data_IF_877838886065
#
_entry.id   IF_877838886065
#
_cell.length_a   1.000
_cell.length_b   1.000
_cell.length_c   1.000
_cell.angle_alpha   90.00
_cell.angle_beta   90.00
_cell.angle_gamma   90.00
#
_symmetry.space_group_name_H-M   'P 1'
#
loop_
_entity.id
_entity.type
_entity.pdbx_description
1 polymer ?
#
# COMPACT_ATOMS: atom_id res chain seq x y z
N UNK A 1 56.35 -4.92 6.42
CA UNK A 1 54.97 -5.78 5.75
C UNK A 1 53.85 -6.15 6.49
N UNK A 2 53.41 -5.26 7.56
CA UNK A 2 52.19 -5.61 8.65
C UNK A 2 51.03 -4.63 8.32
N UNK A 3 51.19 -3.78 7.89
CA UNK A 3 50.20 -2.43 7.73
C UNK A 3 49.21 -2.31 6.48
N UNK A 4 49.49 -3.01 5.52
CA UNK A 4 49.26 -3.22 4.53
C UNK A 4 47.55 -4.23 4.16
N UNK A 5 47.75 -5.27 5.42
CA UNK A 5 46.88 -6.03 5.20
C UNK A 5 45.74 -6.18 6.23
N UNK A 6 45.77 -4.73 6.76
CA UNK A 6 45.00 -4.62 7.73
C UNK A 6 43.72 -3.08 7.13
N UNK A 7 44.57 -2.36 6.19
CA UNK A 7 43.25 -1.72 5.00
C UNK A 7 42.41 -2.25 4.04
N UNK A 8 42.99 -3.07 3.71
CA UNK A 8 41.87 -4.45 2.97
C UNK A 8 40.72 -4.99 3.30
N UNK A 9 40.74 -5.15 4.72
CA UNK A 9 39.56 -5.94 5.90
C UNK A 9 38.81 -5.11 5.79
N UNK A 10 38.98 -3.62 5.89
CA UNK A 10 38.37 -2.54 6.19
C UNK A 10 37.16 -2.10 5.25
N UNK A 11 37.55 -2.31 3.78
CA UNK A 11 36.21 -2.39 2.74
C UNK A 11 35.75 -3.99 2.50
N UNK A 12 35.95 -4.66 2.82
CA UNK A 12 34.81 -5.64 2.87
C UNK A 12 33.96 -6.17 3.74
N UNK A 13 34.12 -4.91 5.02
CA UNK A 13 32.92 -4.74 6.10
C UNK A 13 32.45 -3.84 5.65
N UNK A 14 32.16 -3.15 4.83
CA UNK A 14 31.42 -1.80 4.52
C UNK A 14 30.38 -2.63 3.45
N UNK A 15 30.42 -3.47 2.96
CA UNK A 15 29.43 -5.08 1.95
C UNK A 15 28.99 -5.20 2.98
N UNK A 16 28.53 -5.09 3.81
CA UNK A 16 26.98 -5.51 4.35
C UNK A 16 26.11 -4.69 3.51
N UNK A 17 25.76 -5.02 2.41
CA UNK A 17 24.70 -4.73 1.91
C UNK A 17 23.65 -5.11 2.74
N UNK A 18 22.97 -4.18 3.18
CA UNK A 18 21.62 -4.02 4.23
C UNK A 18 20.85 -4.90 3.01
N UNK A 19 20.70 -6.30 3.34
CA UNK A 19 19.63 -7.11 2.80
C UNK A 19 18.34 -6.49 3.06
N UNK A 20 17.96 -5.58 2.33
CA UNK A 20 16.70 -5.35 2.73
C UNK A 20 15.79 -6.89 2.63
N UNK A 21 15.30 -7.10 3.93
CA UNK A 21 14.61 -8.40 3.93
C UNK A 21 14.06 -8.55 3.09
N UNK A 22 13.78 -10.01 2.80
CA UNK A 22 12.27 -10.32 1.78
C UNK A 22 11.33 -9.55 1.47
N UNK A 23 11.16 -8.86 0.03
CA UNK A 23 10.81 -7.65 0.21
C UNK A 23 9.12 -8.06 1.05
N UNK A 24 8.50 -7.69 1.64
CA UNK A 24 7.42 -8.31 2.63
C UNK A 24 6.50 -8.42 1.72
N UNK A 25 5.87 -9.62 0.99
CA UNK A 25 4.62 -9.19 0.07
C UNK A 25 3.36 -9.05 1.38
N UNK A 26 2.71 -7.84 1.36
CA UNK A 26 1.96 -7.21 2.08
C UNK A 26 2.71 -6.14 3.28
N UNK A 27 2.08 -4.92 2.86
CA UNK A 27 3.50 -4.09 3.93
C UNK A 27 3.39 -2.43 3.42
N UNK A 28 2.16 -2.15 2.54
CA UNK A 28 1.96 -0.95 1.90
C UNK A 28 1.62 0.04 3.14
N UNK A 29 0.74 -0.81 4.03
CA UNK A 29 -0.68 0.30 4.99
C UNK A 29 0.63 0.31 6.09
N UNK A 30 1.47 -0.93 6.79
CA UNK A 30 2.22 -0.88 7.90
C UNK A 30 3.44 0.39 7.40
N UNK A 31 3.83 0.38 5.69
CA UNK A 31 5.24 1.60 5.59
C UNK A 31 4.28 2.61 5.67
N UNK A 32 2.86 2.97 5.28
CA UNK A 32 2.49 4.25 5.52
C UNK A 32 1.81 4.71 6.75
N UNK A 33 1.95 3.84 7.60
CA UNK A 33 1.72 4.34 9.02
C UNK A 33 3.00 4.56 9.76
N UNK A 34 4.01 4.49 9.09
CA UNK A 34 5.33 4.47 9.73
C UNK A 34 5.80 5.77 9.16
N UNK A 35 5.56 6.61 7.93
CA UNK A 35 6.31 7.10 7.21
C UNK A 35 5.68 8.07 6.99
N UNK A 36 4.36 8.43 7.17
CA UNK A 36 2.74 9.60 7.24
C UNK A 36 2.03 9.44 8.47
N UNK A 37 1.33 10.22 8.73
CA UNK A 37 0.38 10.73 9.62
C UNK A 37 -1.39 10.03 8.69
N UNK A 38 -1.57 9.06 8.89
CA UNK A 38 -2.94 8.10 8.40
C UNK A 38 -4.02 8.80 9.49
N UNK A 39 -5.70 8.69 8.61
CA UNK A 39 -6.26 8.80 9.75
C UNK A 39 -6.89 7.32 10.02
N UNK A 40 -7.33 6.48 9.39
CA UNK A 40 -8.20 5.43 9.70
C UNK A 40 -7.85 4.06 9.40
N UNK A 41 -7.36 3.05 10.29
CA UNK A 41 -7.23 1.84 9.53
C UNK A 41 -8.29 0.93 10.05
N UNK A 42 -9.26 0.43 9.26
CA UNK A 42 -10.37 -0.81 9.00
C UNK A 42 -10.15 -2.07 9.06
N UNK A 43 -9.90 -2.89 9.48
CA UNK A 43 -9.93 -4.61 8.91
C UNK A 43 -11.07 -4.70 8.27
N UNK A 44 -11.27 -5.72 7.22
CA UNK A 44 -12.30 -5.68 6.42
C UNK A 44 -12.67 -7.10 6.50
N UNK A 45 -14.51 -7.61 6.61
CA UNK A 45 -14.39 -9.56 6.62
C UNK A 45 -13.76 -10.04 5.97
N UNK A 46 -14.06 -9.41 4.79
CA UNK A 46 -13.45 -10.54 3.39
C UNK A 46 -11.15 -10.59 3.84
N UNK A 47 -10.80 -10.28 4.50
CA UNK A 47 -9.69 -10.47 5.00
C UNK A 47 -8.60 -9.21 4.55
N UNK A 48 -9.34 -7.86 4.04
CA UNK A 48 -8.38 -6.62 3.51
C UNK A 48 -8.58 -6.07 4.87
N UNK A 49 -7.60 -5.09 4.10
CA UNK A 49 -7.46 -4.12 5.42
C UNK A 49 -7.27 -2.72 4.82
N UNK A 50 -8.28 -1.55 5.11
CA UNK A 50 -8.84 -0.23 4.65
C UNK A 50 -7.72 0.39 5.34
N UNK A 51 -7.19 1.58 4.86
CA UNK A 51 -5.78 2.50 5.53
C UNK A 51 -6.46 3.84 4.48
N UNK A 52 -7.25 4.60 5.59
CA UNK A 52 -7.53 5.89 4.60
C UNK A 52 -6.47 7.18 5.20
N UNK A 53 -6.28 8.13 4.50
CA UNK A 53 -5.20 8.90 4.32
C UNK A 53 -5.60 10.20 3.75
N UNK A 54 -4.93 11.46 4.01
CA UNK A 54 -5.32 12.43 3.25
C UNK A 54 -4.47 11.97 1.76
N UNK A 55 -5.25 13.17 1.02
CA UNK A 55 -5.53 12.96 -0.86
C UNK A 55 -4.07 13.27 -1.49
N UNK A 56 -3.47 14.46 -0.77
CA UNK A 56 -1.97 15.15 -0.90
C UNK A 56 -0.82 13.66 -0.91
N UNK A 57 -1.11 12.31 -0.21
CA UNK A 57 -0.12 11.69 -0.07
C UNK A 57 0.11 10.41 -1.68
N UNK A 58 -0.91 10.99 -2.49
CA UNK A 58 -1.27 9.84 -3.60
C UNK A 58 0.12 9.89 -3.96
N UNK A 59 0.94 11.05 -4.17
CA UNK A 59 2.37 10.64 -4.70
C UNK A 59 3.39 9.44 -4.45
N UNK A 60 2.96 9.82 -2.44
CA UNK A 60 3.71 8.65 -1.94
C UNK A 60 3.33 7.06 -2.33
N UNK A 61 2.25 7.26 -2.75
CA UNK A 61 1.44 5.86 -2.84
C UNK A 61 1.86 5.18 -4.49
N UNK A 62 2.31 6.31 -5.16
CA UNK A 62 2.91 5.84 -6.59
C UNK A 62 4.25 5.37 -6.56
N UNK A 63 4.87 6.50 -5.42
CA UNK A 63 6.33 5.82 -5.15
C UNK A 63 7.11 4.75 -4.58
N UNK A 64 6.24 4.50 -3.51
CA UNK A 64 5.96 3.36 -2.97
C UNK A 64 5.70 2.14 -3.73
N UNK A 65 4.72 1.98 -4.77
CA UNK A 65 4.39 0.81 -5.71
C UNK A 65 5.64 0.91 -6.54
N UNK A 66 6.26 1.71 -7.21
CA UNK A 66 7.75 1.57 -7.71
C UNK A 66 8.94 1.17 -6.80
N UNK A 67 8.95 1.19 -5.45
CA UNK A 67 9.96 1.13 -4.80
C UNK A 67 9.81 -0.55 -4.61
N UNK A 68 8.54 -0.94 -4.83
CA UNK A 68 8.19 -2.37 -4.64
C UNK A 68 8.40 -3.31 -5.95
N UNK A 69 8.73 -2.47 -6.92
CA UNK A 69 9.22 -2.91 -8.61
C UNK A 69 7.85 -3.26 -9.09
N UNK A 70 6.39 -2.51 -8.76
CA UNK A 70 5.23 -2.69 -9.01
C UNK A 70 5.25 -1.24 -9.53
N UNK A 71 3.60 -1.52 -10.79
CA UNK A 71 3.28 -0.72 -11.74
C UNK A 71 1.67 -0.22 -11.30
N UNK A 72 1.71 1.31 -11.22
CA UNK A 72 -0.45 1.46 -11.04
C UNK A 72 -0.39 1.60 -12.22
N UNK A 73 -1.66 1.02 -11.91
CA UNK A 73 -2.53 0.79 -13.47
C UNK A 73 -3.74 0.63 -12.96
N UNK A 74 -4.74 1.91 -13.73
CA UNK A 74 -5.67 2.32 -12.87
C UNK A 74 -5.29 2.43 -12.05
N UNK A 75 -6.13 2.05 -10.52
CA UNK A 75 -6.65 1.81 -9.01
C UNK A 75 -5.94 0.96 -9.05
N UNK A 76 -5.14 0.23 -9.39
CA UNK A 76 -3.85 -1.00 -8.55
C UNK A 76 -2.72 -1.11 -9.00
N UNK A 77 -1.83 -1.45 -7.65
CA UNK A 77 -0.45 -1.52 -7.91
C UNK A 77 -0.38 -3.17 -7.66
N UNK A 78 0.19 -3.33 -9.13
CA UNK A 78 0.54 -4.64 -9.51
C UNK A 78 2.10 -5.11 -9.64
N UNK A 79 2.27 -6.15 -9.50
CA UNK A 79 4.05 -6.68 -9.90
C UNK A 79 4.31 -7.07 -11.01
N UNK A 80 5.55 -7.32 -11.14
CA UNK A 80 5.77 -7.83 -12.65
C UNK A 80 5.18 -8.96 -13.09
N UNK A 81 4.48 -9.90 -12.09
CA UNK A 81 3.40 -11.55 -12.30
C UNK A 81 2.09 -10.81 -12.95
N UNK A 82 2.04 -9.78 -12.46
CA UNK A 82 0.48 -9.07 -12.61
C UNK A 82 -0.42 -9.25 -11.44
N UNK A 83 0.26 -9.93 -10.37
CA UNK A 83 -0.43 -9.81 -9.23
C UNK A 83 -0.67 -8.60 -8.21
N UNK A 84 -1.73 -8.44 -7.78
CA UNK A 84 -2.22 -7.35 -7.09
C UNK A 84 -2.09 -6.73 -5.45
N UNK A 85 -0.63 -5.96 -5.79
CA UNK A 85 -0.10 -6.06 -4.22
C UNK A 85 -1.48 -4.91 -3.58
N UNK A 86 -1.63 -3.95 -3.94
CA UNK A 86 -2.55 -3.25 -3.27
C UNK A 86 -3.56 -2.14 -4.14
N UNK A 87 -4.75 -1.53 -3.75
CA UNK A 87 -5.71 -1.10 -4.64
C UNK A 87 -5.38 0.14 -3.94
N UNK A 88 -5.59 1.15 -4.77
CA UNK A 88 -5.65 2.82 -4.19
C UNK A 88 -7.05 3.36 -4.52
N UNK A 89 -8.07 3.69 -3.96
CA UNK A 89 -9.17 5.19 -4.74
C UNK A 89 -9.18 5.83 -3.70
N UNK A 90 -9.75 7.06 -3.96
CA UNK A 90 -10.51 7.87 -3.35
C UNK A 90 -12.29 7.45 -2.86
N UNK A 91 -11.86 7.66 -0.89
CA UNK A 91 -13.35 8.06 -0.48
C UNK A 91 -13.95 8.78 -1.55
N UNK A 92 -15.97 8.44 -1.48
CA UNK A 92 -16.55 9.29 -1.64
C UNK A 92 -16.20 10.47 -0.56
N UNK A 93 -17.07 11.75 -0.73
CA UNK A 93 -17.58 12.53 -0.04
C UNK A 93 -18.61 11.51 1.15
N UNK A 94 -18.23 11.61 2.59
CA UNK A 94 -19.00 11.13 3.63
C UNK A 94 -19.88 12.22 4.15
N UNK A 95 -21.16 12.45 4.36
CA UNK A 95 -21.84 13.28 4.94
C UNK A 95 -22.25 12.21 6.56
N UNK A 96 -21.36 12.88 7.39
CA UNK A 96 -21.37 12.30 8.38
C UNK A 96 -22.45 13.19 9.46
N UNK A 97 -23.82 12.58 9.85
CA UNK A 97 -24.85 13.28 10.90
C UNK A 97 -24.02 13.57 12.24
N UNK A 98 -24.58 14.70 12.57
CA UNK A 98 -24.03 15.22 13.97
C UNK A 98 -24.98 15.96 14.32
N UNK A 99 -24.95 15.48 15.86
CA UNK A 99 -25.98 16.36 16.79
C UNK A 99 -25.58 17.16 17.05
N UNK A 100 -25.73 18.36 17.11
CA UNK A 100 -25.44 19.57 18.19
C UNK A 100 -26.94 20.79 18.45
N UNK A 101 -26.86 20.25 19.76
CA UNK A 101 -27.86 21.13 20.27
C UNK A 101 -29.19 20.23 20.02
N UNK A 102 -29.75 19.34 20.27
CA UNK A 102 -30.66 18.28 19.13
C UNK A 102 -30.91 18.96 17.52
N UNK A 103 -30.47 19.54 17.12
CA UNK A 103 -30.09 19.80 15.72
C UNK A 103 -29.86 18.75 14.55
N UNK A 104 -29.71 18.38 14.17
CA UNK A 104 -28.95 17.49 13.05
C UNK A 104 -28.56 18.64 11.96
N UNK A 105 -26.88 18.25 11.83
CA UNK A 105 -26.70 19.20 11.10
C UNK A 105 -25.87 18.04 10.18
N UNK A 106 -25.64 17.99 8.74
CA UNK A 106 -24.54 17.12 8.09
C UNK A 106 -23.23 17.91 8.06
N UNK A 107 -22.36 17.30 8.33
CA UNK A 107 -21.08 17.49 7.99
C UNK A 107 -20.04 17.08 6.76
N UNK A 108 -20.33 17.21 5.29
CA UNK A 108 -19.35 16.92 4.68
C UNK A 108 -17.65 16.80 4.97
N UNK A 109 -17.72 15.77 4.89
CA UNK A 109 -15.99 15.07 5.16
C UNK A 109 -15.39 15.35 3.97
N UNK A 110 -14.40 15.63 3.66
CA UNK A 110 -13.67 15.63 2.74
C UNK A 110 -12.75 14.32 2.16
N UNK A 111 -12.88 14.32 0.78
CA UNK A 111 -12.63 12.88 0.00
C UNK A 111 -11.11 12.22 1.02
N UNK A 112 -10.79 11.62 0.94
CA UNK A 112 -9.89 10.39 1.93
C UNK A 112 -9.09 9.91 0.43
N UNK A 113 -7.88 9.43 0.58
CA UNK A 113 -7.22 8.18 -0.26
C UNK A 113 -7.31 6.94 0.83
N UNK A 114 -7.84 5.95 -0.13
CA UNK A 114 -8.07 4.85 0.39
C UNK A 114 -6.60 3.96 0.10
N UNK A 115 -6.30 3.26 0.91
CA UNK A 115 -5.44 2.38 -0.01
C UNK A 115 -5.49 0.90 1.25
N UNK A 116 -6.27 -0.50 0.15
CA UNK A 116 -6.68 -1.59 0.57
C UNK A 116 -5.96 -2.51 0.12
N UNK A 117 -5.24 -3.25 0.86
CA UNK A 117 -3.82 -4.55 0.89
C UNK A 117 -5.11 -5.63 1.44
N UNK A 118 -4.04 -6.65 1.51
CA UNK A 118 -4.71 -7.57 2.10
C UNK A 118 -4.05 -7.81 3.89
N UNK A 119 -4.91 -8.62 4.50
CA UNK A 119 -4.21 -8.62 5.85
C UNK A 119 -3.24 -9.34 6.07
N UNK A 120 -2.23 -9.60 7.15
CA UNK A 120 -0.45 -10.57 6.89
C UNK A 120 -0.83 -11.81 7.15
N UNK A 121 -2.51 -11.99 7.70
CA UNK A 121 -3.03 -13.51 7.94
C UNK A 121 -4.05 -14.23 6.39
N UNK A 122 -3.65 -13.41 5.40
CA UNK A 122 -4.52 -14.09 4.50
C UNK A 122 -2.82 -14.19 3.46
N UNK A 123 -3.25 -15.60 2.70
CA UNK A 123 -1.85 -16.49 1.57
C UNK A 123 -2.48 -15.26 0.31
N UNK A 124 -1.23 -15.27 -0.69
CA UNK A 124 -1.48 -14.79 -2.03
C UNK A 124 -2.86 -15.35 -2.67
N UNK A 125 -2.70 -16.97 -2.40
CA UNK A 125 -3.97 -17.24 -3.25
C UNK A 125 -5.32 -16.70 -2.89
N UNK A 126 -5.48 -16.63 -1.77
CA UNK A 126 -6.89 -15.86 -1.15
C UNK A 126 -7.28 -14.69 -1.43
N UNK A 127 -5.81 -13.79 -0.91
CA UNK A 127 -5.60 -12.04 -1.38
C UNK A 127 -6.21 -12.07 -2.97
N UNK A 128 -5.45 -12.98 -4.12
CA UNK A 128 -5.78 -12.90 -5.89
C UNK A 128 -7.79 -13.34 -5.56
N UNK A 129 -8.47 -14.06 -5.08
CA UNK A 129 -9.48 -14.20 -4.64
C UNK A 129 -10.54 -13.34 -4.54
N UNK A 130 -9.48 -12.53 -3.17
CA UNK A 130 -10.94 -11.77 -2.96
C UNK A 130 -10.96 -10.21 -4.23
N UNK A 131 -9.50 -10.23 -4.06
CA UNK A 131 -9.13 -8.99 -5.13
C UNK A 131 -10.14 -8.99 -6.25
N UNK A 132 -9.96 -10.03 -6.83
CA UNK A 132 -10.92 -10.51 -8.35
C UNK A 132 -12.76 -10.57 -7.85
N UNK A 133 -12.93 -11.19 -6.94
CA UNK A 133 -14.64 -11.42 -6.82
C UNK A 133 -15.55 -10.20 -5.90
N UNK A 134 -14.55 -9.36 -4.68
CA UNK A 134 -14.80 -8.44 -4.34
C UNK A 134 -14.43 -6.83 -4.64
N UNK A 135 -13.56 -7.00 -5.00
CA UNK A 135 -12.55 -5.40 -5.37
C UNK A 135 -12.73 -5.38 -7.19
N UNK A 136 -13.08 -6.28 -8.06
CA UNK A 136 -12.93 -5.97 -9.25
C UNK A 136 -11.83 -6.16 -10.39
N UNK A 137 -10.54 -6.69 -9.47
CA UNK A 137 -9.70 -6.88 -9.76
C UNK A 137 -9.51 -7.75 -11.21
N UNK A 138 -8.87 -7.30 -12.70
CA UNK A 138 -8.72 -8.07 -13.89
C UNK A 138 -7.79 -7.80 -14.61
N UNK A 139 -6.75 -8.78 -14.38
CA UNK A 139 -5.53 -8.87 -14.60
C UNK A 139 -5.08 -9.09 -16.12
N UNK A 140 -6.54 -9.51 -16.90
CA UNK A 140 -6.63 -9.32 -17.85
C UNK A 140 -6.72 -8.14 -18.75
N UNK A 141 -7.82 -7.43 -18.19
CA UNK A 141 -8.02 -6.03 -18.64
C UNK A 141 -6.92 -4.95 -17.99
N UNK A 142 -5.91 -5.10 -17.19
CA UNK A 142 -4.96 -4.41 -16.70
C UNK A 142 -3.82 -4.37 -17.43
N UNK A 143 -3.36 -5.95 -18.39
CA UNK A 143 -2.93 -5.69 -19.21
C UNK A 143 -2.81 -4.97 -20.53
N UNK A 144 -4.10 -5.11 -21.08
CA UNK A 144 -4.49 -4.15 -22.05
C UNK A 144 -3.90 -2.67 -22.01
N UNK A 145 -4.47 -2.29 -20.75
CA UNK A 145 -4.54 -1.24 -20.35
C UNK A 145 -2.70 -0.65 -19.83
N UNK A 146 -1.85 -1.42 -20.01
CA UNK A 146 -0.51 -1.35 -19.89
C UNK A 146 0.25 -0.90 -20.92
N UNK A 147 0.10 -1.40 -21.93
CA UNK A 147 0.73 -1.58 -23.69
C UNK A 147 0.07 0.03 -24.70
#
# INVERSE_FOLDING_TARGET
MRWITALTISFLLSACAIKFGDVKKGGAIEYFETHHTTKIRSPMPDGSIVLMMDTYLQPMVIDYCKLRNGRLVSVWCIDENQYPLFKVKYSGPSDVPLMVNGSMTMLSGYPLLEVTERNNSFSDQEWLKVAKERWGFDPEKLAELSN
#
